data_IF_952868968764
#
_entry.id   IF_952868968764
#
_cell.length_a   1.000
_cell.length_b   1.000
_cell.length_c   1.000
_cell.angle_alpha   90.00
_cell.angle_beta   90.00
_cell.angle_gamma   90.00
#
_symmetry.space_group_name_H-M   'P 1'
#
loop_
_entity.id
_entity.type
_entity.pdbx_description
1 polymer ?
#
# COMPACT_ATOMS: atom_id res chain seq x y z
N UNK A 1 -12.87 -27.57 8.43
CA UNK A 1 -12.76 -25.48 8.15
C UNK A 1 -11.21 -25.70 8.21
N UNK A 2 -10.85 -25.03 6.83
CA UNK A 2 -9.49 -25.27 6.39
C UNK A 2 -8.57 -23.60 6.73
N UNK A 3 -8.02 -23.15 7.90
CA UNK A 3 -7.25 -21.98 8.11
C UNK A 3 -6.04 -22.12 7.06
N UNK A 4 -5.94 -21.62 6.18
CA UNK A 4 -4.68 -21.06 5.20
C UNK A 4 -4.19 -19.74 6.42
N UNK A 5 -3.13 -20.32 6.87
CA UNK A 5 -2.29 -19.55 7.91
C UNK A 5 -1.23 -19.59 6.39
N UNK A 6 -0.44 -18.51 5.89
CA UNK A 6 0.53 -18.70 5.56
C UNK A 6 1.94 -19.11 6.18
N UNK A 7 1.96 -20.49 6.21
CA UNK A 7 3.10 -21.10 6.53
C UNK A 7 4.61 -19.93 5.64
N UNK A 8 5.42 -20.04 6.52
CA UNK A 8 6.99 -20.14 6.40
C UNK A 8 7.08 -18.55 6.54
N UNK A 9 7.61 -18.21 7.52
CA UNK A 9 9.05 -17.19 7.84
C UNK A 9 10.40 -18.25 8.80
N UNK A 10 10.73 -19.41 8.06
CA UNK A 10 11.64 -19.51 8.74
C UNK A 10 12.79 -18.85 8.63
N UNK A 11 13.29 -18.02 10.00
CA UNK A 11 14.51 -17.23 10.39
C UNK A 11 15.34 -18.49 10.34
N UNK A 12 16.28 -18.17 8.89
CA UNK A 12 17.98 -17.93 8.89
C UNK A 12 18.28 -17.38 9.90
N UNK A 13 19.08 -18.15 11.09
CA UNK A 13 19.80 -17.17 12.32
C UNK A 13 21.08 -17.25 10.78
N UNK A 14 21.02 -15.53 11.15
CA UNK A 14 22.04 -14.85 10.47
C UNK A 14 21.92 -14.25 9.12
N UNK A 15 20.21 -14.48 8.73
CA UNK A 15 20.16 -13.83 7.59
C UNK A 15 19.36 -12.47 8.19
N UNK A 16 19.83 -11.26 7.47
CA UNK A 16 19.12 -9.91 7.88
C UNK A 16 17.84 -10.23 7.08
N UNK A 17 16.96 -9.33 7.88
CA UNK A 17 15.68 -9.96 7.09
C UNK A 17 15.59 -8.78 6.30
N UNK A 18 15.31 -9.45 4.78
CA UNK A 18 15.14 -8.19 4.02
C UNK A 18 13.54 -7.66 3.74
N UNK A 19 13.71 -6.37 4.18
CA UNK A 19 12.25 -5.42 4.41
C UNK A 19 11.43 -5.31 2.69
N UNK A 20 10.87 -6.42 2.95
CA UNK A 20 9.73 -6.07 1.39
C UNK A 20 9.14 -5.09 0.90
N UNK A 21 9.32 -4.74 -0.29
CA UNK A 21 9.36 -2.99 -0.98
C UNK A 21 7.66 -3.30 -0.70
N UNK A 22 7.53 -2.11 -0.80
CA UNK A 22 5.79 -2.11 -0.61
C UNK A 22 5.04 -0.69 -1.71
N UNK A 23 4.52 -1.11 -2.86
CA UNK A 23 3.51 -0.18 -3.24
C UNK A 23 2.70 -0.20 -2.69
N UNK A 24 1.55 0.75 -3.11
CA UNK A 24 0.02 1.71 -2.87
C UNK A 24 -0.33 2.13 -3.72
N UNK A 25 -1.21 1.44 -4.20
CA UNK A 25 -2.37 1.75 -5.32
C UNK A 25 -3.70 2.40 -4.95
N UNK A 26 -4.11 3.45 -4.76
CA UNK A 26 -5.44 3.89 -4.99
C UNK A 26 -5.86 4.25 -6.16
N UNK A 27 -7.59 3.69 -6.09
CA UNK A 27 -7.94 3.82 -7.56
C UNK A 27 -8.74 5.32 -7.17
N UNK A 28 -9.17 5.92 -7.61
CA UNK A 28 -9.95 7.37 -7.15
C UNK A 28 -10.97 7.55 -8.52
N UNK A 29 -12.27 7.93 -7.36
CA UNK A 29 -13.23 8.51 -8.51
C UNK A 29 -13.81 9.77 -7.93
N UNK A 30 -13.95 10.42 -8.39
CA UNK A 30 -14.78 11.63 -7.91
C UNK A 30 -14.74 11.91 -5.92
N UNK A 31 -13.69 11.65 -5.58
CA UNK A 31 -13.96 11.30 -4.11
C UNK A 31 -13.36 12.92 -3.42
N UNK A 32 -13.57 13.73 -3.91
CA UNK A 32 -13.81 15.02 -3.43
C UNK A 32 -12.50 15.44 -2.38
N UNK A 33 -12.61 16.32 -1.42
CA UNK A 33 -12.03 16.61 -0.35
C UNK A 33 -11.19 15.05 0.73
N UNK A 34 -11.79 14.44 0.75
CA UNK A 34 -11.23 13.27 1.10
C UNK A 34 -9.93 12.40 0.51
N UNK A 35 -10.02 12.57 -0.93
CA UNK A 35 -8.75 12.69 -1.20
C UNK A 35 -7.56 13.01 -0.76
N UNK A 36 -7.24 14.45 -0.47
CA UNK A 36 -6.48 14.41 -0.68
C UNK A 36 -5.66 14.00 1.37
N UNK A 37 -6.68 13.85 2.21
CA UNK A 37 -6.35 13.36 3.63
C UNK A 37 -5.65 11.94 3.29
N UNK A 38 -6.68 10.71 2.52
CA UNK A 38 -6.14 9.98 1.92
C UNK A 38 -4.64 9.87 1.36
N UNK A 39 -4.19 10.55 0.51
CA UNK A 39 -3.29 10.84 -0.03
C UNK A 39 -2.13 11.09 0.93
N UNK A 40 -2.49 12.13 1.92
CA UNK A 40 -1.49 12.21 3.09
C UNK A 40 -1.06 11.26 3.70
N UNK A 41 -2.38 10.56 4.49
CA UNK A 41 -1.43 9.12 4.96
C UNK A 41 -0.95 8.27 4.47
N UNK A 42 -1.04 8.20 2.72
CA UNK A 42 -0.26 7.02 2.29
C UNK A 42 1.32 7.45 2.33
N UNK A 43 1.41 8.72 2.15
CA UNK A 43 2.82 9.28 1.82
C UNK A 43 3.27 9.43 3.33
N UNK A 44 2.52 9.74 4.50
CA UNK A 44 3.59 9.45 5.47
C UNK A 44 3.46 8.31 5.85
N UNK A 45 2.87 7.20 5.43
CA UNK A 45 3.71 5.88 5.70
C UNK A 45 4.99 5.26 5.96
N UNK A 46 5.85 5.40 6.64
CA UNK A 46 7.24 5.00 6.75
C UNK A 46 7.80 3.25 5.66
N UNK A 47 6.70 2.46 5.77
CA UNK A 47 6.51 1.54 4.95
C UNK A 47 6.11 1.12 3.45
N UNK A 48 6.04 2.58 3.00
CA UNK A 48 5.32 2.46 1.56
C UNK A 48 6.75 3.21 1.27
N UNK A 49 7.00 2.05 -0.06
CA UNK A 49 7.98 2.59 -1.00
C UNK A 49 7.96 3.08 -2.45
N UNK A 50 6.42 3.37 -3.08
CA UNK A 50 6.05 3.51 -3.30
C UNK A 50 4.50 4.11 -3.57
N UNK A 51 3.69 4.78 -4.23
CA UNK A 51 2.58 5.40 -4.12
C UNK A 51 2.14 5.63 -5.54
N UNK A 52 1.23 5.18 -6.26
CA UNK A 52 0.41 5.26 -7.50
C UNK A 52 -0.83 5.71 -7.40
N UNK A 53 -1.13 6.74 -7.63
CA UNK A 53 -2.81 7.38 -8.17
C UNK A 53 -3.52 6.99 -9.51
N UNK A 54 -4.48 6.02 -9.49
CA UNK A 54 -5.10 5.62 -10.85
C UNK A 54 -6.52 6.76 -10.66
N UNK A 55 -6.81 7.44 -11.55
CA UNK A 55 -7.65 8.43 -11.72
C UNK A 55 -8.19 7.44 -12.22
N UNK A 56 -9.80 7.04 -11.99
CA UNK A 56 -11.15 6.26 -12.87
C UNK A 56 -11.77 7.34 -13.61
N UNK A 57 -11.47 7.93 -14.46
CA UNK A 57 -12.13 9.23 -15.17
C UNK A 57 -12.91 10.04 -14.56
N UNK A 58 -12.15 10.99 -13.32
CA UNK A 58 -13.07 12.07 -12.58
C UNK A 58 -13.03 13.03 -13.86
N UNK A 59 -14.36 13.76 -13.46
CA UNK A 59 -14.00 14.66 -14.72
C UNK A 59 -13.38 15.52 -14.43
N UNK A 60 -12.85 16.64 -15.44
CA UNK A 60 -11.71 17.70 -15.39
C UNK A 60 -12.56 19.27 -13.97
N UNK A 61 -11.66 19.49 -13.64
CA UNK A 61 -12.32 20.53 -12.42
C UNK A 61 -12.77 21.70 -13.44
#
# INVERSE_FOLDING_TARGET
MNSILPSHSTFVSGARPVRPRISVVMVVYQTGEALIESIRHALNEPLVDEFVIIDNGSPPP
#
